data_IF_827269678890
#
_entry.id   IF_827269678890
#
_cell.length_a   1.000
_cell.length_b   1.000
_cell.length_c   1.000
_cell.angle_alpha   90.00
_cell.angle_beta   90.00
_cell.angle_gamma   90.00
#
_symmetry.space_group_name_H-M   'P 1'
#
loop_
_entity.id
_entity.type
_entity.pdbx_description
1 polymer ?
#
# COMPACT_ATOMS: atom_id res chain seq x y z
N UNK A 1 8.73 19.80 -13.31
CA UNK A 1 9.76 18.82 -12.58
C UNK A 1 9.34 18.10 -11.20
N UNK A 2 9.20 18.52 -10.58
CA UNK A 2 8.60 17.58 -9.24
C UNK A 2 7.44 17.40 -9.79
N UNK A 3 6.34 17.95 -10.45
CA UNK A 3 5.18 17.19 -11.20
C UNK A 3 5.44 16.18 -11.60
N UNK A 4 6.52 16.57 -12.53
CA UNK A 4 6.55 15.17 -13.76
C UNK A 4 6.77 13.99 -12.60
N UNK A 5 7.61 13.66 -11.60
CA UNK A 5 8.28 12.80 -11.23
C UNK A 5 6.90 12.41 -10.09
N UNK A 6 6.05 13.09 -9.28
CA UNK A 6 5.03 12.86 -8.76
C UNK A 6 3.98 12.23 -10.00
N UNK A 7 3.61 12.67 -11.40
CA UNK A 7 3.02 11.86 -11.80
C UNK A 7 3.56 10.44 -12.10
N UNK A 8 4.85 10.56 -12.27
CA UNK A 8 5.51 9.31 -12.39
C UNK A 8 5.11 7.78 -11.87
N UNK A 9 5.55 8.81 -10.60
CA UNK A 9 4.91 7.80 -9.37
C UNK A 9 3.76 7.09 -9.13
N UNK A 10 2.63 8.08 -9.28
CA UNK A 10 1.36 8.25 -9.29
C UNK A 10 0.88 6.95 -10.62
N UNK A 11 1.70 7.17 -11.75
CA UNK A 11 1.11 6.11 -12.75
C UNK A 11 1.79 5.01 -12.71
N UNK A 12 2.86 4.98 -11.80
CA UNK A 12 3.37 3.33 -11.84
C UNK A 12 2.40 2.39 -10.71
N UNK A 13 2.38 3.47 -9.64
CA UNK A 13 1.54 2.61 -8.49
C UNK A 13 -0.02 2.35 -9.18
N UNK A 14 -0.66 3.24 -10.13
CA UNK A 14 -1.79 2.53 -10.78
C UNK A 14 -1.68 1.61 -11.61
N UNK A 15 -0.44 1.72 -12.32
CA UNK A 15 -0.29 0.20 -13.10
C UNK A 15 -0.11 -0.98 -12.23
N UNK A 16 0.66 -1.09 -11.03
CA UNK A 16 0.50 -2.11 -10.45
C UNK A 16 -0.88 -2.38 -9.50
N UNK A 17 -1.56 -1.30 -9.73
CA UNK A 17 -3.19 -1.48 -8.89
C UNK A 17 -3.97 -2.20 -9.70
N UNK A 18 -3.88 -1.86 -11.08
CA UNK A 18 -4.55 -2.19 -12.37
C UNK A 18 -4.44 -3.77 -12.52
N UNK A 19 -3.12 -4.13 -12.28
CA UNK A 19 -2.85 -5.80 -12.64
C UNK A 19 -3.16 -6.50 -11.20
N UNK A 20 -3.16 -6.03 -9.75
CA UNK A 20 -3.55 -6.61 -8.75
C UNK A 20 -5.43 -6.35 -8.91
N UNK A 21 -6.37 -5.60 -9.89
CA UNK A 21 -7.33 -5.81 -9.65
C UNK A 21 -8.07 -7.40 -9.31
N UNK A 22 -7.43 -8.10 -10.34
CA UNK A 22 -7.62 -9.47 -10.45
C UNK A 22 -6.89 -10.07 -9.21
N UNK A 23 -7.28 -9.73 -7.79
CA UNK A 23 -5.91 -10.22 -7.38
C UNK A 23 -6.58 -11.02 -6.27
N UNK A 24 -6.20 -11.94 -5.09
CA UNK A 24 -7.01 -12.99 -4.91
C UNK A 24 -7.28 -12.47 -3.36
N UNK A 25 -8.29 -13.62 -3.02
CA UNK A 25 -8.87 -13.64 -1.42
C UNK A 25 -7.79 -12.76 -0.36
N UNK A 26 -7.58 -12.43 0.75
CA UNK A 26 -7.13 -12.47 1.63
C UNK A 26 -7.75 -13.22 2.64
N UNK A 27 -7.11 -13.01 4.09
CA UNK A 27 -7.62 -13.35 5.30
C UNK A 27 -9.02 -12.61 5.45
N UNK A 28 -10.14 -13.70 6.41
CA UNK A 28 -11.01 -13.06 6.22
C UNK A 28 -11.78 -12.48 5.42
N UNK A 29 -11.93 -12.89 4.19
CA UNK A 29 -12.44 -12.77 2.77
C UNK A 29 -12.48 -11.14 2.25
N UNK A 30 -11.34 -10.68 2.71
CA UNK A 30 -10.98 -9.21 2.16
C UNK A 30 -10.13 -9.65 0.85
N UNK A 31 -10.21 -8.59 -0.04
CA UNK A 31 -9.86 -8.42 -1.08
C UNK A 31 -8.38 -7.98 -1.29
N UNK A 32 -7.62 -8.55 -2.09
CA UNK A 32 -6.18 -8.21 -2.23
C UNK A 32 -6.32 -6.87 -3.23
N UNK A 33 -7.35 -7.03 -3.92
CA UNK A 33 -7.22 -6.00 -5.05
C UNK A 33 -7.66 -4.59 -4.37
N UNK A 34 -8.55 -4.88 -3.33
CA UNK A 34 -9.34 -3.71 -2.88
C UNK A 34 -8.32 -3.36 -1.61
N UNK A 35 -7.24 -3.54 -0.90
CA UNK A 35 -6.44 -3.78 -0.56
C UNK A 35 -5.30 -2.60 -0.87
N UNK A 36 -4.82 -3.30 -2.28
CA UNK A 36 -3.74 -2.53 -3.38
C UNK A 36 -4.53 -1.19 -3.23
N UNK A 37 -5.73 -0.80 -4.08
CA UNK A 37 -6.12 0.16 -4.20
C UNK A 37 -6.05 0.84 -3.05
N UNK A 38 -6.55 0.73 -1.70
CA UNK A 38 -6.20 1.71 -0.50
C UNK A 38 -4.68 2.09 -0.30
N UNK A 39 -3.92 1.24 -0.74
CA UNK A 39 -2.57 1.65 -0.22
C UNK A 39 -1.96 2.28 -1.57
N UNK A 40 -2.76 2.19 -2.46
CA UNK A 40 -2.43 3.41 -3.48
C UNK A 40 -2.83 4.43 -3.13
N UNK A 41 -4.04 4.48 -2.36
CA UNK A 41 -3.88 6.01 -1.92
C UNK A 41 -3.11 6.41 -0.82
N UNK A 42 -3.15 5.61 0.63
CA UNK A 42 -2.05 5.85 1.40
C UNK A 42 -1.45 5.05 1.75
N UNK A 43 0.24 4.57 2.20
CA UNK A 43 0.54 3.53 2.32
C UNK A 43 0.28 2.91 3.35
N UNK A 44 0.03 1.87 3.90
CA UNK A 44 -0.19 1.34 5.02
C UNK A 44 -2.19 0.63 5.21
N UNK A 45 -2.54 1.70 4.31
CA UNK A 45 -4.26 1.45 3.96
C UNK A 45 -4.72 -0.06 4.28
N UNK A 46 -3.74 -0.57 3.47
CA UNK A 46 -4.50 -1.68 2.44
C UNK A 46 -4.13 -2.68 3.46
N UNK A 47 -3.39 -2.67 4.24
CA UNK A 47 -2.48 -3.81 5.28
C UNK A 47 -3.37 -3.18 6.94
N UNK A 48 -3.96 -2.41 7.12
CA UNK A 48 -5.01 -2.11 8.04
C UNK A 48 -6.53 -3.11 8.00
N UNK A 49 -6.55 -2.32 6.24
CA UNK A 49 -8.11 -2.76 5.83
C UNK A 49 -7.76 -4.73 5.50
N UNK A 50 -6.63 -4.92 6.04
CA UNK A 50 -6.37 -6.69 5.39
C UNK A 50 -6.77 -7.22 6.95
N UNK A 51 -6.38 -6.34 8.11
CA UNK A 51 -6.54 -6.65 9.40
C UNK A 51 -7.60 -7.10 9.80
N UNK A 52 -8.51 -6.15 9.02
CA UNK A 52 -10.08 -5.80 9.72
C UNK A 52 -10.24 -4.51 10.10
N UNK A 53 -9.29 -3.62 9.88
CA UNK A 53 -9.22 -2.50 10.93
C UNK A 53 -9.76 -2.58 11.99
N UNK A 54 -9.65 -1.76 13.35
CA UNK A 54 -9.64 -2.17 14.32
C UNK A 54 -9.05 -1.07 14.59
N UNK A 55 -8.27 -1.23 16.03
CA UNK A 55 -7.64 -0.32 16.19
C UNK A 55 -6.00 0.00 15.52
N UNK A 56 -6.07 1.63 15.09
CA UNK A 56 -5.05 1.98 14.41
C UNK A 56 -3.82 1.40 14.99
N UNK A 57 -3.85 1.99 16.29
CA UNK A 57 -1.97 1.47 16.99
C UNK A 57 -1.26 -0.02 16.69
N UNK A 58 -2.62 -0.73 17.04
CA UNK A 58 -2.24 -2.03 16.92
C UNK A 58 -2.35 -2.90 15.65
N UNK A 59 -3.37 -2.14 14.52
CA UNK A 59 -3.29 -3.19 13.70
C UNK A 59 -3.03 -2.18 12.29
N UNK A 60 -2.67 -1.12 12.28
CA UNK A 60 -2.10 -0.56 11.12
C UNK A 60 -0.61 -0.72 11.07
N UNK A 61 0.07 -0.88 10.19
CA UNK A 61 1.76 -0.59 9.75
C UNK A 61 2.06 0.29 9.81
N UNK A 62 2.58 0.84 11.75
CA UNK A 62 2.80 2.43 11.49
C UNK A 62 3.75 3.26 10.98
N UNK A 63 5.06 2.14 10.68
CA UNK A 63 6.20 3.35 9.73
C UNK A 63 5.37 3.20 8.67
N UNK A 64 5.12 2.05 7.64
CA UNK A 64 4.45 2.31 6.89
C UNK A 64 3.49 3.46 6.29
N UNK A 65 3.03 3.90 7.80
CA UNK A 65 1.45 4.82 7.11
C UNK A 65 2.34 6.29 7.92
N UNK A 66 3.07 6.11 8.92
CA UNK A 66 3.67 7.60 9.10
C UNK A 66 4.52 8.11 8.02
N UNK A 67 5.72 7.40 7.98
CA UNK A 67 6.71 7.60 6.76
C UNK A 67 5.79 7.38 5.42
N UNK A 68 4.69 7.12 5.03
CA UNK A 68 4.04 6.69 3.96
C UNK A 68 3.40 8.91 3.91
N UNK A 69 4.01 9.74 4.57
CA UNK A 69 4.01 11.33 4.30
C UNK A 69 4.89 11.49 3.98
N UNK A 70 6.18 11.55 3.25
CA UNK A 70 6.86 11.80 2.70
C UNK A 70 7.26 11.33 1.51
N UNK A 71 7.12 12.94 0.43
CA UNK A 71 7.27 13.08 -1.16
C UNK A 71 8.23 11.95 -1.22
N UNK A 72 8.18 10.86 -2.71
CA UNK A 72 9.01 10.21 -2.92
C UNK A 72 9.38 9.11 -2.39
N UNK A 73 9.43 9.15 -1.58
CA UNK A 73 10.41 7.93 -0.18
C UNK A 73 8.50 7.31 0.03
N UNK A 74 7.61 7.87 0.52
CA UNK A 74 6.33 7.54 1.02
C UNK A 74 5.37 7.38 0.13
N UNK A 75 4.53 8.85 0.22
CA UNK A 75 3.55 8.83 -1.29
C UNK A 75 3.71 10.02 -1.44
N UNK A 76 3.48 10.49 -2.86
CA UNK A 76 3.96 9.58 -3.94
C UNK A 76 5.17 8.98 -4.04
N UNK A 77 5.76 7.60 -4.00
CA UNK A 77 6.55 7.10 -4.51
C UNK A 77 6.86 5.48 -3.37
N UNK A 78 7.95 4.93 -3.26
CA UNK A 78 8.45 3.81 -2.53
C UNK A 78 7.39 3.00 -2.02
N UNK A 79 7.07 3.73 -0.81
CA UNK A 79 6.34 3.28 0.00
C UNK A 79 4.50 3.05 -0.42
N UNK A 80 4.30 3.86 -1.57
CA UNK A 80 2.81 3.50 -1.53
C UNK A 80 2.89 2.36 -2.99
N UNK A 81 4.00 2.32 -3.32
CA UNK A 81 4.60 1.01 -4.36
C UNK A 81 4.47 -0.18 -3.19
N UNK A 82 5.39 -0.10 -2.57
CA UNK A 82 5.45 -1.44 -2.01
C UNK A 82 4.35 -1.89 -1.08
N UNK A 83 3.91 -0.97 -0.24
CA UNK A 83 2.62 -1.27 0.62
C UNK A 83 1.35 -1.47 -0.34
N UNK A 84 1.15 -1.42 -1.76
CA UNK A 84 0.28 -1.43 -2.55
C UNK A 84 0.58 -2.98 -2.67
N UNK A 85 1.94 -3.50 -3.28
CA UNK A 85 2.23 -5.06 -3.26
C UNK A 85 2.02 -5.89 -2.39
N UNK A 86 2.59 -4.96 -1.31
CA UNK A 86 1.99 -6.51 0.07
C UNK A 86 0.82 -6.43 0.13
N UNK A 87 0.03 -5.53 0.31
CA UNK A 87 -1.24 -6.02 0.42
C UNK A 87 -1.68 -6.61 -0.78
N UNK A 88 -1.35 -6.64 -1.87
CA UNK A 88 -1.99 -7.91 -3.14
C UNK A 88 -1.59 -9.29 -2.78
N UNK A 89 -0.26 -9.05 -2.07
CA UNK A 89 -0.04 -10.57 -1.52
C UNK A 89 -0.80 -10.83 -0.18
N UNK A 90 -1.25 -10.22 0.29
CA UNK A 90 -1.68 -9.99 1.50
C UNK A 90 -1.38 -10.41 2.86
N UNK A 91 0.19 -9.32 2.50
CA UNK A 91 0.68 -9.08 3.92
C UNK A 91 0.25 -8.11 4.18
N UNK A 92 0.53 -8.45 5.79
CA UNK A 92 -0.34 -7.11 6.69
C UNK A 92 1.17 -6.28 7.54
N UNK A 93 2.71 -6.93 7.40
CA UNK A 93 3.07 -6.12 7.83
C UNK A 93 3.51 -4.84 7.71
N UNK A 94 5.06 -4.24 8.82
CA UNK A 94 5.30 -3.28 8.69
C UNK A 94 7.06 -3.11 8.10
N UNK A 95 7.18 -3.67 7.55
CA UNK A 95 8.14 -4.07 6.33
C UNK A 95 8.83 -2.83 5.70
N UNK A 96 10.24 -2.23 5.57
CA UNK A 96 9.98 -1.29 4.61
C UNK A 96 11.15 -1.50 3.13
N UNK A 97 11.98 -3.03 3.94
CA UNK A 97 12.52 -3.42 2.58
C UNK A 97 11.48 -4.02 1.28
N UNK A 98 12.23 -3.71 0.25
CA UNK A 98 11.36 -4.21 -0.98
C UNK A 98 11.30 -5.63 -1.15
N UNK A 99 12.44 -6.39 -0.61
CA UNK A 99 12.23 -7.84 -0.36
C UNK A 99 12.00 -8.58 0.92
N UNK A 100 11.04 -7.86 1.86
CA UNK A 100 10.89 -8.13 3.14
C UNK A 100 9.10 -8.61 3.16
#
# INVERSE_FOLDING_TARGET
>A
MRIHAFVLAAAVAMLAGADAAEARTCQGGRSGGSATWMSIGHPGLGEWYLKGWGDFWDNAPQKKFWLGFIPIYGWPGYLQVKSARDANRCRTNDNLRWNE
#
